data_IF_983090563625
#
_entry.id   IF_983090563625
#
_cell.length_a   1.000
_cell.length_b   1.000
_cell.length_c   1.000
_cell.angle_alpha   90.00
_cell.angle_beta   90.00
_cell.angle_gamma   90.00
#
_symmetry.space_group_name_H-M   'P 1'
#
loop_
_entity.id
_entity.type
_entity.pdbx_description
1 polymer ?
#
# COMPACT_ATOMS: atom_id res chain seq x y z
N UNK A 1 3.89 -14.69 5.45
CA UNK A 1 2.84 -13.41 5.44
C UNK A 1 3.61 -12.45 6.67
N UNK A 2 4.75 -12.13 6.24
CA UNK A 2 5.33 -10.75 6.80
C UNK A 2 4.13 -9.60 6.53
N UNK A 3 3.28 -8.80 7.25
CA UNK A 3 2.78 -8.11 7.29
C UNK A 3 3.22 -7.03 8.43
N UNK A 4 4.09 -6.17 7.96
CA UNK A 4 4.51 -5.38 8.52
C UNK A 4 3.89 -3.74 8.09
N UNK A 5 3.45 -3.31 8.90
CA UNK A 5 3.45 -1.50 7.84
C UNK A 5 4.33 -0.71 8.13
N UNK A 6 5.12 -0.75 6.89
CA UNK A 6 6.80 0.15 6.55
C UNK A 6 6.38 1.15 6.31
N UNK A 7 6.75 2.31 6.78
CA UNK A 7 7.10 3.99 6.57
C UNK A 7 8.57 3.97 6.10
N UNK A 8 8.43 4.53 5.11
CA UNK A 8 9.75 5.01 3.71
C UNK A 8 9.59 6.25 3.95
N UNK A 9 10.22 6.67 4.82
CA UNK A 9 10.46 8.43 4.96
C UNK A 9 11.83 8.65 4.40
N UNK A 10 11.89 10.05 3.04
CA UNK A 10 13.22 10.06 2.53
C UNK A 10 12.84 11.83 3.31
N UNK A 11 13.52 11.77 4.10
CA UNK A 11 14.36 13.60 4.46
C UNK A 11 15.33 13.93 3.89
N UNK A 12 15.02 14.31 2.57
CA UNK A 12 16.11 15.42 1.64
C UNK A 12 16.50 16.82 2.18
N UNK A 13 16.95 16.69 3.29
CA UNK A 13 17.70 17.13 4.09
C UNK A 13 17.87 17.61 5.38
N UNK A 14 16.69 16.98 6.21
CA UNK A 14 15.91 17.64 7.72
C UNK A 14 15.99 16.32 8.46
N UNK A 15 16.84 16.74 9.97
CA UNK A 15 16.85 15.25 10.97
C UNK A 15 15.29 15.57 11.88
N UNK A 16 14.26 14.48 11.92
CA UNK A 16 13.03 14.39 12.18
C UNK A 16 12.09 15.38 13.09
N UNK A 17 13.22 15.94 14.05
CA UNK A 17 12.68 16.97 15.10
C UNK A 17 12.99 18.35 14.35
N UNK A 18 12.84 18.88 13.52
CA UNK A 18 13.12 20.24 13.01
C UNK A 18 11.72 20.70 12.13
N UNK A 19 10.88 19.72 11.94
CA UNK A 19 9.73 20.04 10.87
C UNK A 19 8.72 20.67 11.63
N UNK A 20 8.23 21.18 12.82
CA UNK A 20 7.44 21.19 13.75
C UNK A 20 7.24 22.69 13.87
N UNK A 21 8.42 23.66 13.88
CA UNK A 21 8.86 24.80 14.33
C UNK A 21 8.68 26.03 12.99
N UNK A 22 8.95 25.75 11.67
CA UNK A 22 9.30 26.69 10.35
C UNK A 22 8.64 27.05 9.72
N UNK A 23 7.03 26.75 9.63
CA UNK A 23 5.52 27.39 8.85
C UNK A 23 5.20 28.85 9.38
N UNK A 24 5.44 30.08 8.79
CA UNK A 24 5.32 30.94 8.88
C UNK A 24 4.50 31.19 7.37
N UNK A 25 2.91 31.72 7.79
CA UNK A 25 1.96 32.18 6.28
C UNK A 25 1.69 33.30 6.17
N UNK A 26 2.24 34.07 5.15
CA UNK A 26 1.57 35.10 5.20
C UNK A 26 0.35 34.97 3.52
N UNK A 27 -1.04 35.49 3.85
CA UNK A 27 -1.74 35.03 2.80
C UNK A 27 -1.94 36.34 2.29
N UNK A 28 -2.31 36.20 0.50
CA UNK A 28 -3.33 37.20 0.18
C UNK A 28 -4.38 36.92 -1.36
N UNK A 29 -3.68 35.53 -1.98
CA UNK A 29 -4.58 35.30 -3.03
C UNK A 29 -5.02 34.14 -3.02
N UNK A 30 -6.22 33.96 -1.74
CA UNK A 30 -6.56 32.98 -1.16
C UNK A 30 -7.30 31.79 -1.50
N UNK A 31 -8.25 31.84 -2.74
CA UNK A 31 -9.57 30.67 -3.24
C UNK A 31 -8.57 29.51 -3.47
N UNK A 32 -7.70 29.64 -4.74
CA UNK A 32 -7.32 28.90 -5.64
C UNK A 32 -6.04 28.33 -4.94
N UNK A 33 -5.20 29.09 -4.33
CA UNK A 33 -3.68 28.88 -3.95
C UNK A 33 -4.13 28.28 -2.19
N UNK A 34 -5.18 28.61 -1.82
CA UNK A 34 -4.71 28.11 0.11
C UNK A 34 -6.00 26.45 -0.70
N UNK A 35 -6.46 26.23 -1.59
CA UNK A 35 -6.95 24.79 -1.94
C UNK A 35 -5.77 24.07 -2.40
N UNK A 36 -4.42 24.64 -3.29
CA UNK A 36 -3.28 24.00 -3.98
C UNK A 36 -2.20 23.88 -2.63
N UNK A 37 -2.27 24.82 -1.50
CA UNK A 37 -0.96 24.65 -0.34
C UNK A 37 -1.24 23.59 0.11
N UNK A 38 -2.38 22.92 0.22
CA UNK A 38 -2.99 22.17 0.96
C UNK A 38 -3.47 20.96 0.16
N UNK A 39 -2.97 19.91 -0.72
CA UNK A 39 -3.95 18.80 -1.59
C UNK A 39 -3.74 17.82 -1.13
N UNK A 40 -5.01 17.15 -1.50
CA UNK A 40 -5.32 15.72 -0.90
C UNK A 40 -5.65 15.34 -2.40
N UNK A 41 -4.93 14.27 -3.30
CA UNK A 41 -5.44 14.30 -4.44
C UNK A 41 -4.95 12.63 -5.04
N UNK A 42 -5.81 11.64 -5.67
CA UNK A 42 -5.55 10.37 -6.07
C UNK A 42 -4.23 10.61 -7.53
N UNK A 43 -3.79 9.71 -7.35
CA UNK A 43 -2.93 9.73 -8.70
C UNK A 43 -3.39 10.10 -9.84
N UNK A 44 -4.56 9.53 -10.11
CA UNK A 44 -5.79 9.52 -11.37
C UNK A 44 -5.94 11.04 -11.89
N UNK A 45 -6.55 11.62 -10.40
CA UNK A 45 -6.92 13.26 -10.59
C UNK A 45 -5.39 13.75 -10.75
N UNK A 46 -4.44 13.38 -10.32
CA UNK A 46 -3.10 14.02 -10.89
C UNK A 46 -2.66 14.49 -12.43
N UNK A 47 -3.08 13.58 -12.96
CA UNK A 47 -2.56 12.96 -14.12
C UNK A 47 -3.60 13.45 -15.36
N UNK A 48 -4.98 13.62 -15.09
CA UNK A 48 -6.07 14.41 -15.86
C UNK A 48 -6.02 15.66 -15.44
N UNK A 49 -5.48 16.22 -14.56
CA UNK A 49 -5.11 17.39 -13.95
C UNK A 49 -4.54 18.33 -14.81
N UNK A 50 -4.00 19.25 -14.72
CA UNK A 50 -2.91 19.92 -15.57
C UNK A 50 -2.18 20.73 -14.25
N UNK A 51 -2.31 20.45 -13.48
CA UNK A 51 -1.62 20.37 -11.81
C UNK A 51 0.16 20.94 -12.28
N UNK A 52 0.59 20.29 -12.81
CA UNK A 52 2.00 20.58 -13.72
C UNK A 52 1.90 21.42 -14.27
N UNK A 53 0.93 22.41 -15.09
CA UNK A 53 0.85 23.76 -16.01
C UNK A 53 0.89 24.57 -14.60
N UNK A 54 0.38 24.55 -13.92
CA UNK A 54 -0.29 25.65 -12.98
C UNK A 54 0.91 25.74 -11.55
N UNK A 55 1.67 24.44 -12.10
CA UNK A 55 2.52 24.61 -10.47
C UNK A 55 3.55 24.44 -10.90
N UNK A 56 4.44 24.92 -10.27
CA UNK A 56 6.09 25.06 -10.60
C UNK A 56 7.39 23.28 -9.72
N UNK A 57 7.98 22.73 -10.78
CA UNK A 57 8.33 21.86 -9.69
C UNK A 57 8.83 21.45 -8.57
N UNK A 58 9.48 22.45 -7.93
CA UNK A 58 9.50 23.09 -6.52
C UNK A 58 8.28 23.36 -5.67
N UNK A 59 7.24 23.70 -6.19
CA UNK A 59 5.77 24.35 -5.76
C UNK A 59 5.54 23.51 -3.51
N UNK A 60 5.54 21.94 -4.24
CA UNK A 60 5.49 21.53 -2.78
C UNK A 60 6.61 21.18 -2.12
N UNK A 61 6.47 21.61 -1.06
CA UNK A 61 8.03 21.65 0.11
C UNK A 61 7.80 20.12 0.38
N UNK A 62 6.51 19.47 0.65
CA UNK A 62 6.09 18.60 1.33
C UNK A 62 5.10 17.42 0.57
N UNK A 63 5.50 16.11 0.27
CA UNK A 63 4.81 15.05 -0.72
C UNK A 63 4.72 13.87 0.23
N UNK A 64 3.15 13.60 0.75
CA UNK A 64 2.88 12.18 1.07
C UNK A 64 2.17 11.41 -0.35
N UNK A 65 2.90 10.29 -0.29
CA UNK A 65 2.41 9.19 -1.24
C UNK A 65 2.08 7.99 -0.41
N UNK A 66 0.73 7.45 -0.27
CA UNK A 66 -0.20 6.53 0.18
C UNK A 66 -0.15 5.18 -0.92
N UNK A 67 0.22 4.42 -0.24
CA UNK A 67 -0.03 3.02 -1.30
C UNK A 67 1.33 2.56 -2.39
N UNK A 68 2.57 3.44 -1.67
CA UNK A 68 3.72 3.60 -2.27
C UNK A 68 4.66 2.45 -3.30
N UNK A 69 3.69 1.33 -3.17
CA UNK A 69 4.48 0.04 -3.34
C UNK A 69 3.77 0.53 -4.88
N UNK A 70 3.03 0.73 -5.42
CA UNK A 70 2.94 0.96 -6.39
C UNK A 70 3.80 2.49 -7.71
N UNK A 71 4.79 2.80 -6.88
CA UNK A 71 5.72 3.49 -6.95
C UNK A 71 6.46 3.99 -9.09
N UNK A 72 6.47 2.58 -8.91
CA UNK A 72 7.14 2.20 -10.13
C UNK A 72 6.42 1.79 -11.53
N UNK A 73 4.74 2.06 -11.15
CA UNK A 73 4.13 1.99 -12.35
C UNK A 73 4.20 3.55 -13.02
N UNK A 74 3.99 3.79 -14.57
CA UNK A 74 3.56 4.78 -15.07
C UNK A 74 2.97 6.16 -14.69
N UNK A 75 1.97 5.63 -14.34
CA UNK A 75 1.36 6.74 -13.56
C UNK A 75 1.43 7.44 -12.28
N UNK A 76 2.98 6.83 -11.62
CA UNK A 76 3.14 7.40 -10.37
C UNK A 76 4.36 8.17 -10.69
N UNK A 77 5.19 7.95 -11.96
CA UNK A 77 6.71 7.94 -12.65
C UNK A 77 6.27 9.79 -13.16
N UNK A 78 5.07 10.33 -13.87
CA UNK A 78 4.66 11.57 -14.01
C UNK A 78 4.41 12.61 -12.50
N UNK A 79 4.07 12.48 -11.38
CA UNK A 79 4.41 12.81 -10.42
C UNK A 79 5.83 13.16 -9.53
N UNK A 80 6.14 12.14 -9.82
CA UNK A 80 7.64 11.67 -9.49
C UNK A 80 8.88 12.33 -9.88
N UNK A 81 8.98 12.48 -11.24
CA UNK A 81 9.92 12.74 -12.17
C UNK A 81 9.26 14.19 -12.29
N UNK A 82 8.14 14.81 -11.87
CA UNK A 82 7.75 16.57 -12.07
C UNK A 82 8.66 16.57 -10.90
N UNK A 83 7.83 16.60 -9.49
CA UNK A 83 8.14 17.37 -8.55
C UNK A 83 9.00 17.10 -7.51
N UNK A 84 9.96 18.30 -7.37
CA UNK A 84 11.30 17.96 -6.84
C UNK A 84 10.69 18.52 -4.69
N UNK A 85 10.21 17.67 -4.12
CA UNK A 85 9.92 18.42 -2.67
C UNK A 85 11.36 18.00 -2.01
N UNK A 86 11.33 19.10 -0.57
CA UNK A 86 12.21 19.17 0.32
C UNK A 86 11.98 18.17 1.14
N UNK A 87 10.68 16.92 1.50
CA UNK A 87 10.54 15.96 1.67
C UNK A 87 9.49 15.11 1.05
N UNK A 88 10.11 14.12 0.66
CA UNK A 88 8.96 12.90 -0.03
C UNK A 88 8.64 11.91 1.18
N UNK A 89 7.34 11.40 1.43
CA UNK A 89 7.23 10.42 2.17
C UNK A 89 6.67 9.31 1.61
N UNK A 90 6.95 7.88 1.49
CA UNK A 90 5.79 7.06 0.51
C UNK A 90 5.49 5.89 1.97
N UNK A 91 4.48 5.97 2.33
CA UNK A 91 3.80 4.76 3.10
C UNK A 91 2.90 3.76 2.29
N UNK A 92 3.72 2.55 3.13
CA UNK A 92 3.18 1.06 2.12
C UNK A 92 3.09 -0.05 3.84
N UNK A 93 1.91 -0.74 3.11
CA UNK A 93 2.12 -2.26 4.10
C UNK A 93 2.95 -3.45 3.47
N UNK A 94 3.32 -3.11 1.84
CA UNK A 94 4.14 -3.96 1.12
C UNK A 94 5.24 -3.60 0.69
N UNK A 95 6.42 -3.30 1.02
CA UNK A 95 7.80 -2.83 0.52
C UNK A 95 8.36 -3.50 -0.48
N UNK A 96 8.01 -5.06 -0.40
CA UNK A 96 8.35 -6.12 -1.35
C UNK A 96 7.42 -6.15 -2.17
N UNK A 97 8.06 -6.35 -3.62
CA UNK A 97 7.05 -6.25 -4.62
C UNK A 97 7.42 -7.78 -5.55
N UNK A 98 6.22 -8.51 -5.95
CA UNK A 98 6.49 -9.66 -6.42
C UNK A 98 7.26 -9.51 -8.23
N UNK A 99 6.99 -8.41 -8.28
CA UNK A 99 7.88 -8.19 -9.68
C UNK A 99 9.37 -8.16 -9.84
N UNK A 100 10.17 -7.93 -8.54
CA UNK A 100 11.47 -7.78 -8.21
C UNK A 100 11.69 -6.18 -7.93
N UNK A 101 10.71 -5.58 -8.72
CA UNK A 101 11.35 -3.67 -8.61
C UNK A 101 11.31 -3.63 -7.37
N UNK A 102 12.07 -2.88 -6.62
CA UNK A 102 12.45 -2.40 -5.45
C UNK A 102 12.05 -1.17 -4.90
N UNK A 103 10.63 -0.45 -4.47
CA UNK A 103 10.49 0.70 -3.65
C UNK A 103 11.59 1.50 -3.19
N UNK A 104 12.64 0.64 -2.72
CA UNK A 104 14.07 1.54 -1.75
C UNK A 104 14.64 1.87 -2.26
N UNK A 105 14.86 2.12 -3.67
CA UNK A 105 15.56 2.84 -5.23
C UNK A 105 15.16 3.96 -4.91
N UNK A 106 13.77 4.80 -4.71
CA UNK A 106 13.39 5.56 -4.17
C UNK A 106 14.03 6.75 -3.44
N UNK A 107 13.88 5.73 -2.20
CA UNK A 107 14.70 6.73 -0.82
C UNK A 107 16.07 6.26 -0.98
N UNK A 108 17.36 5.94 -1.46
CA UNK A 108 18.43 5.31 -1.82
C UNK A 108 18.93 4.24 -0.62
N UNK A 109 17.94 3.32 -0.26
CA UNK A 109 17.62 2.40 0.99
C UNK A 109 17.45 2.44 2.01
N UNK A 110 17.02 4.00 2.10
CA UNK A 110 16.33 4.63 3.35
C UNK A 110 14.84 4.41 3.50
N UNK A 111 14.71 3.41 5.22
CA UNK A 111 14.04 3.19 5.64
C UNK A 111 13.94 4.29 6.92
N UNK A 112 12.71 4.95 7.37
CA UNK A 112 12.88 5.87 8.40
C UNK A 112 12.06 5.21 9.42
N UNK A 113 11.15 4.13 9.70
CA UNK A 113 10.74 3.77 10.64
C UNK A 113 9.46 2.44 9.89
N UNK A 114 9.36 1.57 10.51
CA UNK A 114 8.84 0.28 10.28
C UNK A 114 7.92 -0.41 11.79
N UNK A 115 6.53 -0.32 11.35
CA UNK A 115 5.88 -0.88 12.89
C UNK A 115 4.97 -1.65 12.23
N UNK A 116 5.42 -3.19 13.18
CA UNK A 116 4.99 -4.64 12.77
C UNK A 116 3.56 -4.82 13.39
N UNK A 117 2.39 -5.53 12.66
CA UNK A 117 1.37 -5.28 12.63
C UNK A 117 0.74 -5.70 14.14
N UNK A 118 2.01 -6.53 14.91
CA UNK A 118 1.41 -7.09 16.08
C UNK A 118 2.30 -5.71 17.46
N UNK A 119 2.78 -5.04 17.23
CA UNK A 119 2.94 -3.91 17.68
C UNK A 119 2.09 -3.15 17.44
N UNK A 120 1.05 -3.02 16.53
CA UNK A 120 0.32 -2.24 16.53
C UNK A 120 -0.80 -2.16 17.09
N UNK A 121 -1.27 -3.51 17.30
CA UNK A 121 -2.18 -4.29 17.77
C UNK A 121 -2.29 -4.68 19.33
N UNK A 122 -0.42 -4.61 19.96
CA UNK A 122 -0.18 -3.81 21.40
C UNK A 122 -0.62 -2.99 21.57
N UNK A 123 -0.28 -1.66 20.95
CA UNK A 123 -0.15 -0.45 21.41
C UNK A 123 -2.02 -0.13 20.91
N UNK A 124 -2.76 -0.79 20.99
CA UNK A 124 -3.96 -0.83 20.35
C UNK A 124 -4.62 0.46 19.54
N UNK A 125 -3.93 0.37 18.44
CA UNK A 125 -3.91 0.97 16.86
C UNK A 125 -4.50 0.18 16.08
N UNK A 126 -5.13 -1.16 16.32
CA UNK A 126 -5.62 -1.65 15.29
C UNK A 126 -6.38 -2.83 16.28
N UNK A 127 -7.51 -3.61 15.98
CA UNK A 127 -8.23 -4.45 16.70
C UNK A 127 -7.43 -5.78 16.63
N UNK A 128 -7.48 -6.45 17.96
CA UNK A 128 -6.85 -7.88 17.77
C UNK A 128 -8.39 -8.65 16.96
N UNK A 129 -6.99 -9.41 16.73
CA UNK A 129 -7.86 -10.70 15.94
C UNK A 129 -7.46 -12.41 16.01
N UNK A 130 -8.16 -13.25 15.63
CA UNK A 130 -7.35 -14.54 15.80
C UNK A 130 -7.66 -15.19 14.45
N UNK A 131 -6.50 -15.98 14.06
CA UNK A 131 -6.32 -16.06 12.32
C UNK A 131 -5.94 -17.72 12.70
N UNK A 132 -6.93 -18.34 11.85
CA UNK A 132 -7.29 -19.87 11.67
C UNK A 132 -7.10 -20.70 10.66
N UNK A 133 -5.88 -21.29 9.91
CA UNK A 133 -5.46 -21.76 9.35
C UNK A 133 -5.66 -22.90 9.25
N UNK A 134 -6.76 -22.86 8.02
CA UNK A 134 -7.56 -24.36 8.10
C UNK A 134 -6.77 -25.45 6.55
N UNK A 135 -7.04 -26.39 6.97
CA UNK A 135 -6.16 -27.24 5.52
C UNK A 135 -7.27 -27.36 4.34
N UNK A 136 -7.45 -26.75 3.22
CA UNK A 136 -8.02 -26.85 2.01
C UNK A 136 -8.58 -28.54 1.74
N UNK A 137 -9.46 -29.02 1.11
CA UNK A 137 -9.21 -30.09 0.38
C UNK A 137 -9.53 -30.60 -0.65
N UNK A 138 -8.64 -29.31 -1.63
CA UNK A 138 -8.41 -29.53 -2.84
C UNK A 138 -7.09 -29.77 -3.06
N UNK A 139 -6.57 -30.53 -3.83
CA UNK A 139 -5.00 -30.98 -4.39
C UNK A 139 -4.71 -30.05 -5.40
N UNK A 140 -3.92 -29.16 -5.54
CA UNK A 140 -3.44 -28.05 -6.09
C UNK A 140 -1.85 -29.06 -6.74
N UNK A 141 -1.46 -29.62 -6.22
CA UNK A 141 -0.32 -30.25 -6.49
C UNK A 141 -0.10 -30.60 -8.15
N UNK A 142 -1.22 -30.60 -8.98
CA UNK A 142 -1.35 -30.77 -9.96
C UNK A 142 -1.18 -29.45 -11.29
N UNK A 143 -1.62 -28.22 -10.28
CA UNK A 143 -1.84 -26.64 -10.81
C UNK A 143 -0.88 -26.74 -11.03
N UNK A 144 -0.50 -25.83 -12.38
CA UNK A 144 0.98 -25.13 -13.10
C UNK A 144 1.14 -23.71 -12.01
N UNK A 145 2.71 -23.78 -12.23
CA UNK A 145 2.87 -22.50 -11.57
C UNK A 145 3.88 -21.86 -12.27
N UNK A 146 2.89 -20.38 -12.77
CA UNK A 146 3.49 -19.77 -14.16
C UNK A 146 3.79 -18.45 -13.16
N UNK A 147 5.32 -17.77 -13.28
CA UNK A 147 5.34 -16.59 -12.94
C UNK A 147 5.18 -16.09 -11.86
N UNK A 148 5.79 -16.88 -10.76
CA UNK A 148 5.33 -16.78 -9.06
C UNK A 148 4.07 -17.20 -8.66
N UNK A 149 3.11 -17.22 -9.70
CA UNK A 149 1.79 -17.67 -9.19
C UNK A 149 1.22 -18.90 -9.81
N UNK A 150 0.05 -19.63 -9.56
CA UNK A 150 -0.76 -20.74 -9.49
C UNK A 150 -1.23 -20.05 -11.23
N UNK A 151 -1.32 -21.07 -12.10
CA UNK A 151 -2.82 -20.12 -13.22
C UNK A 151 -3.70 -20.49 -12.76
N UNK A 152 -4.55 -19.35 -12.88
CA UNK A 152 -5.57 -18.79 -12.42
C UNK A 152 -6.72 -19.26 -12.99
N UNK A 153 -6.75 -19.91 -14.41
CA UNK A 153 -8.02 -20.50 -14.74
C UNK A 153 -7.77 -22.17 -14.65
N UNK A 154 -6.59 -22.67 -14.49
CA UNK A 154 -6.34 -24.20 -13.87
C UNK A 154 -6.93 -23.68 -12.30
N UNK A 155 -6.53 -22.82 -11.51
CA UNK A 155 -6.90 -22.79 -9.81
C UNK A 155 -8.58 -22.75 -10.02
N UNK A 156 -9.63 -22.21 -11.10
CA UNK A 156 -10.71 -21.68 -11.44
C UNK A 156 -11.61 -22.88 -11.54
N UNK A 157 -10.85 -24.09 -12.54
CA UNK A 157 -11.56 -25.01 -12.72
C UNK A 157 -11.30 -26.30 -11.89
N UNK A 158 -10.36 -26.14 -10.71
CA UNK A 158 -10.03 -26.86 -9.54
C UNK A 158 -11.43 -26.26 -8.42
N UNK A 159 -11.47 -25.23 -8.18
CA UNK A 159 -12.26 -24.81 -7.00
C UNK A 159 -13.58 -24.41 -7.47
N UNK A 160 -13.75 -24.06 -8.76
CA UNK A 160 -15.07 -23.51 -8.85
C UNK A 160 -16.23 -24.57 -10.12
N UNK A 161 -15.58 -25.17 -11.30
CA UNK A 161 -16.06 -25.72 -11.94
C UNK A 161 -16.68 -27.23 -12.07
N UNK A 162 -15.98 -28.03 -11.38
CA UNK A 162 -16.28 -28.80 -10.60
C UNK A 162 -17.28 -29.05 -9.56
N UNK A 163 -19.16 -28.39 -9.87
CA UNK A 163 -19.66 -28.27 -9.16
C UNK A 163 -19.71 -29.03 -7.39
N UNK A 164 -19.61 -30.37 -7.65
CA UNK A 164 -19.51 -31.36 -6.95
C UNK A 164 -18.19 -30.94 -5.31
N UNK A 165 -16.51 -30.89 -6.12
CA UNK A 165 -15.43 -29.93 -5.01
C UNK A 165 -16.44 -29.03 -4.56
N UNK A 166 -16.56 -27.78 -5.50
CA UNK A 166 -17.27 -26.78 -5.07
C UNK A 166 -18.04 -26.57 -3.72
N UNK A 167 -18.78 -27.71 -3.67
CA UNK A 167 -20.25 -27.97 -2.41
C UNK A 167 -19.64 -28.39 -1.34
N UNK A 168 -18.30 -29.40 -1.68
CA UNK A 168 -17.94 -30.18 -0.77
C UNK A 168 -17.28 -29.16 -0.06
N UNK A 169 -16.12 -28.41 -0.69
CA UNK A 169 -15.48 -26.74 0.39
C UNK A 169 -16.26 -26.00 0.71
N UNK A 170 -17.59 -25.55 0.08
CA UNK A 170 -18.33 -24.57 1.14
C UNK A 170 -18.81 -25.63 2.17
N UNK A 171 -19.30 -26.55 2.02
CA UNK A 171 -19.32 -27.61 3.75
C UNK A 171 -18.38 -27.58 4.56
N UNK A 172 -17.31 -27.85 3.87
CA UNK A 172 -16.19 -27.81 4.94
C UNK A 172 -15.51 -26.21 5.44
N UNK A 173 -15.57 -25.15 4.65
CA UNK A 173 -15.74 -24.13 4.78
C UNK A 173 -16.73 -23.38 6.42
N UNK A 174 -17.74 -23.71 6.06
CA UNK A 174 -19.20 -23.57 7.20
C UNK A 174 -18.74 -24.51 8.61
N UNK A 175 -18.29 -25.94 7.95
CA UNK A 175 -18.49 -26.76 9.17
C UNK A 175 -16.96 -26.26 10.45
N UNK A 176 -15.78 -25.21 9.46
CA UNK A 176 -14.78 -25.27 10.21
C UNK A 176 -15.32 -23.53 10.52
N UNK A 177 -16.00 -22.61 9.90
CA UNK A 177 -16.07 -21.99 10.93
C UNK A 177 -17.22 -21.67 11.83
N UNK A 178 -17.83 -22.59 12.06
CA UNK A 178 -19.11 -23.36 13.09
C UNK A 178 -17.55 -23.84 14.05
N UNK A 179 -17.23 -24.48 13.70
CA UNK A 179 -15.78 -25.48 15.00
C UNK A 179 -15.16 -24.22 15.56
N UNK A 180 -14.78 -23.22 14.69
CA UNK A 180 -13.84 -22.29 15.28
C UNK A 180 -14.65 -20.34 16.35
N UNK A 181 -15.59 -20.50 15.79
CA UNK A 181 -16.33 -19.15 15.74
C UNK A 181 -17.49 -19.19 16.54
N UNK A 182 -18.57 -20.50 16.58
CA UNK A 182 -19.88 -20.81 17.38
C UNK A 182 -19.81 -21.75 18.65
N UNK A 183 -18.68 -22.60 18.49
CA UNK A 183 -18.66 -23.80 19.60
C UNK A 183 -17.92 -22.69 20.83
N UNK A 184 -18.28 -22.12 21.55
CA UNK A 184 -17.74 -21.39 22.91
C UNK A 184 -18.39 -22.28 24.07
#
# INVERSE_FOLDING_TARGET
MTSGLEWNIKLSQYDSGDILEKIPLPLKDIGIILSLHSLFASIQSFNSKDLTEVTSPDFYDYIVIDEFHHAAAPSYQELLEYYKPKVLLGLTVTPERADGQSIYTYFEGSVADKICLWEVIERKLLSPFHYFGVIDNVDLSQVQWVAEKYDEREIENHYVFEKAIAQKRIGYVINTMGRYCLEK
#
